data_IF_135019984477
#
_entry.id   IF_135019984477
#
_cell.length_a   1.000
_cell.length_b   1.000
_cell.length_c   1.000
_cell.angle_alpha   90.00
_cell.angle_beta   90.00
_cell.angle_gamma   90.00
#
_symmetry.space_group_name_H-M   'P 1'
#
loop_
_entity.id
_entity.type
_entity.pdbx_description
1 polymer ?
#
# COMPACT_ATOMS: atom_id res chain seq x y z
N UNK A 1 25.16 -0.70 -3.21
CA UNK A 1 24.40 -1.94 -2.87
C UNK A 1 23.41 -2.03 -3.64
N UNK A 2 22.64 -2.96 -4.54
CA UNK A 2 20.98 -3.09 -5.47
C UNK A 2 20.15 -3.41 -3.85
N UNK A 3 19.65 -2.41 -3.75
CA UNK A 3 18.55 -2.88 -2.65
C UNK A 3 17.55 -3.69 -3.35
N UNK A 4 16.80 -4.46 -2.84
CA UNK A 4 15.95 -5.29 -3.44
C UNK A 4 14.55 -4.64 -3.00
N UNK A 5 13.64 -5.06 -4.08
CA UNK A 5 12.29 -4.60 -3.92
C UNK A 5 11.51 -4.74 -2.60
N UNK A 6 11.98 -5.68 -1.80
CA UNK A 6 10.98 -5.43 -0.69
C UNK A 6 11.69 -4.71 0.34
N UNK A 7 12.97 -4.23 0.81
CA UNK A 7 13.74 -3.74 1.40
C UNK A 7 13.77 -2.01 0.81
N UNK A 8 13.05 -2.06 -0.78
CA UNK A 8 12.70 -0.47 -0.81
C UNK A 8 11.47 -0.24 -0.68
N UNK A 9 10.70 -1.41 -0.26
CA UNK A 9 9.06 -1.11 0.16
C UNK A 9 9.18 -0.86 1.62
N UNK A 10 9.89 -1.46 2.62
CA UNK A 10 10.28 -1.31 3.86
C UNK A 10 10.78 0.29 4.04
N UNK A 11 11.73 0.72 3.49
CA UNK A 11 11.94 1.79 3.59
C UNK A 11 11.10 3.13 3.59
N UNK A 12 10.33 2.74 2.73
CA UNK A 12 9.24 4.04 1.82
C UNK A 12 8.15 3.66 3.28
N UNK A 13 8.08 2.96 3.95
CA UNK A 13 6.95 2.79 4.98
C UNK A 13 7.42 3.64 6.06
N UNK A 14 8.40 2.70 6.58
CA UNK A 14 9.58 3.54 7.31
C UNK A 14 9.26 5.31 7.47
N UNK A 15 9.96 6.01 6.58
CA UNK A 15 10.11 7.31 6.00
C UNK A 15 8.72 7.70 5.87
N UNK A 16 7.82 7.28 5.72
CA UNK A 16 6.76 7.46 5.85
C UNK A 16 5.87 7.89 7.02
N UNK A 17 6.08 6.62 7.47
CA UNK A 17 5.56 6.44 9.17
C UNK A 17 6.33 7.85 9.98
N UNK A 18 7.68 8.17 9.64
CA UNK A 18 8.54 9.67 10.53
C UNK A 18 8.07 10.49 10.00
N UNK A 19 7.60 10.58 9.26
CA UNK A 19 6.86 11.93 8.54
C UNK A 19 5.86 12.48 8.89
N UNK A 20 4.49 11.38 8.93
CA UNK A 20 3.60 11.18 9.32
C UNK A 20 3.75 11.52 11.32
N UNK A 21 4.60 10.97 11.96
CA UNK A 21 4.80 10.80 13.57
C UNK A 21 5.51 12.34 13.67
N UNK A 22 6.11 12.75 13.12
CA UNK A 22 6.73 14.50 12.84
C UNK A 22 5.92 15.65 12.62
N UNK A 23 5.04 15.55 11.64
CA UNK A 23 3.95 16.57 10.71
C UNK A 23 2.50 16.28 11.97
N UNK A 24 1.71 15.42 12.52
CA UNK A 24 0.94 14.83 13.14
C UNK A 24 -0.07 15.74 12.47
N UNK A 25 -0.09 15.32 11.31
CA UNK A 25 -1.05 15.20 10.44
C UNK A 25 -2.45 14.25 9.83
N UNK A 26 -1.83 13.08 10.52
CA UNK A 26 -2.48 11.72 10.45
C UNK A 26 -2.63 11.29 11.95
N UNK A 27 -4.56 10.48 12.66
CA UNK A 27 -3.72 9.97 14.06
C UNK A 27 -3.30 8.63 14.01
N UNK A 28 -2.87 8.65 15.58
CA UNK A 28 -1.89 7.76 15.58
C UNK A 28 -2.92 6.38 15.64
N UNK A 29 -3.74 6.35 15.42
CA UNK A 29 -4.83 5.03 15.05
C UNK A 29 -4.69 4.93 13.75
N UNK A 30 -4.77 5.32 12.92
CA UNK A 30 -5.06 5.28 11.20
C UNK A 30 -2.96 4.89 11.02
N UNK A 31 -2.19 5.02 11.88
CA UNK A 31 -1.18 4.67 11.34
C UNK A 31 -0.76 3.60 11.84
N UNK A 32 -0.99 3.36 13.62
CA UNK A 32 -0.96 2.18 14.29
C UNK A 32 -1.97 0.93 13.54
N UNK A 33 -3.18 1.04 13.13
CA UNK A 33 -4.04 0.02 12.14
C UNK A 33 -3.35 -0.13 10.96
N UNK A 34 -2.76 0.70 10.38
CA UNK A 34 -2.03 0.05 9.26
C UNK A 34 -0.82 -0.91 9.75
N UNK A 35 -0.41 -0.67 10.25
CA UNK A 35 1.34 -1.79 10.97
C UNK A 35 0.69 -2.85 11.55
N UNK A 36 -0.70 -3.10 12.06
CA UNK A 36 -1.20 -4.04 12.63
C UNK A 36 -1.63 -5.00 11.40
N UNK A 37 -2.34 -4.17 10.32
CA UNK A 37 -2.26 -5.14 9.05
C UNK A 37 -1.29 -4.80 7.99
N UNK A 38 0.16 -4.69 8.67
CA UNK A 38 1.09 -4.89 7.78
C UNK A 38 1.51 -6.43 7.45
N UNK A 39 1.70 -6.64 6.66
CA UNK A 39 2.24 -8.44 6.06
C UNK A 39 3.76 -8.05 5.80
N UNK A 40 4.37 -9.17 5.56
CA UNK A 40 5.50 -9.10 4.24
C UNK A 40 5.13 -8.78 3.17
N UNK A 41 5.34 -8.02 2.39
CA UNK A 41 5.10 -7.74 1.13
C UNK A 41 5.13 -8.89 0.05
N UNK A 42 3.88 -8.72 -0.75
CA UNK A 42 4.07 -10.62 -1.14
C UNK A 42 3.24 -9.85 -2.72
N UNK A 43 3.48 -10.96 -3.87
CA UNK A 43 4.00 -10.23 -5.23
C UNK A 43 1.81 -10.68 -5.06
N UNK A 44 1.16 -9.81 -5.77
CA UNK A 44 -0.08 -10.07 -6.29
C UNK A 44 -0.28 -8.93 -7.62
N UNK A 45 -1.20 -10.00 -8.54
CA UNK A 45 -2.06 -9.58 -9.86
C UNK A 45 -3.18 -8.42 -9.11
N UNK A 46 -2.60 -7.49 -9.69
CA UNK A 46 -3.81 -6.11 -9.37
C UNK A 46 -4.54 -5.69 -10.72
N UNK A 47 -5.67 -5.43 -10.55
CA UNK A 47 -6.92 -4.90 -11.53
C UNK A 47 -6.68 -3.61 -11.46
N UNK A 48 -6.23 -3.26 -12.70
CA UNK A 48 -6.92 -1.87 -12.70
C UNK A 48 -7.86 -1.13 -14.06
N UNK A 49 -8.38 -0.28 -14.25
CA UNK A 49 -9.61 0.18 -14.81
C UNK A 49 -8.91 0.18 -16.36
N UNK A 50 -9.86 0.07 -17.50
CA UNK A 50 -9.83 -0.67 -18.87
C UNK A 50 -9.15 -2.20 -18.92
N UNK A 51 -9.55 -3.14 -17.95
CA UNK A 51 -9.07 -4.50 -17.81
C UNK A 51 -7.85 -4.94 -18.08
N UNK A 52 -6.53 -4.09 -17.19
CA UNK A 52 -5.14 -4.05 -17.47
C UNK A 52 -4.93 -4.59 -15.73
N UNK A 53 -4.11 -5.53 -16.09
CA UNK A 53 -3.57 -6.26 -14.98
C UNK A 53 -2.08 -5.83 -14.83
N UNK A 54 -1.57 -5.80 -13.06
CA UNK A 54 -0.13 -5.47 -13.40
C UNK A 54 0.43 -6.28 -11.85
N UNK A 55 1.73 -7.11 -11.58
CA UNK A 55 2.08 -7.36 -10.89
C UNK A 55 2.43 -6.18 -9.72
N UNK A 56 2.12 -6.03 -8.85
CA UNK A 56 2.59 -5.14 -7.51
C UNK A 56 2.37 -5.90 -6.45
N UNK A 57 2.99 -5.40 -5.43
CA UNK A 57 3.18 -6.34 -4.08
C UNK A 57 2.59 -5.53 -3.34
N UNK A 58 1.10 -6.47 -2.28
CA UNK A 58 0.70 -5.85 -1.56
C UNK A 58 1.53 -5.71 0.16
N UNK A 59 1.51 -4.69 0.49
CA UNK A 59 1.77 -4.61 1.71
C UNK A 59 0.79 -4.51 3.66
N UNK A 60 -0.30 -4.52 2.92
CA UNK A 60 -1.07 -4.90 3.97
C UNK A 60 -1.93 -6.30 3.73
N UNK A 61 -2.36 -6.90 5.04
CA UNK A 61 -3.64 -7.77 5.04
C UNK A 61 -4.68 -6.90 4.31
N UNK A 62 -5.72 -8.27 3.63
CA UNK A 62 -6.72 -7.78 3.37
C UNK A 62 -7.39 -7.14 4.97
N UNK A 63 -8.19 -6.36 4.90
CA UNK A 63 -9.01 -5.92 6.04
C UNK A 63 -10.63 -6.69 5.57
N UNK A 64 -11.08 -7.11 4.69
CA UNK A 64 -11.91 -7.80 3.91
C UNK A 64 -12.66 -6.54 3.26
N UNK A 65 -12.37 -5.59 2.82
CA UNK A 65 -12.53 -4.57 2.38
C UNK A 65 -11.52 -3.63 1.26
N UNK A 66 -10.14 -3.61 1.59
CA UNK A 66 -9.18 -2.91 1.65
C UNK A 66 -8.03 -3.78 1.57
N UNK A 67 -6.67 -3.19 0.45
CA UNK A 67 -5.29 -3.66 0.78
C UNK A 67 -4.85 -2.68 0.21
N UNK A 68 -3.30 -2.08 0.50
CA UNK A 68 -2.31 -1.56 -0.15
C UNK A 68 -1.77 -2.26 -0.70
N UNK A 69 -1.11 -1.69 -2.02
CA UNK A 69 -0.12 -2.36 -2.87
C UNK A 69 0.85 -1.00 -3.43
N UNK A 70 1.84 -1.49 -3.23
CA UNK A 70 2.79 -0.94 -4.43
C UNK A 70 3.37 -1.35 -5.90
N UNK A 71 3.33 -0.38 -6.37
CA UNK A 71 3.30 -0.45 -7.88
C UNK A 71 4.88 -0.14 -8.28
N UNK A 72 5.90 -1.09 -8.73
CA UNK A 72 7.17 -0.53 -8.73
C UNK A 72 7.44 0.13 -10.16
N UNK A 73 6.48 -0.03 -11.40
CA UNK A 73 6.46 0.71 -12.45
C UNK A 73 6.20 2.42 -12.70
N UNK A 74 5.68 2.56 -11.54
CA UNK A 74 4.85 4.25 -10.55
C UNK A 74 5.95 4.36 -9.72
N UNK A 75 6.22 3.62 -8.83
CA UNK A 75 7.45 4.05 -7.31
C UNK A 75 6.43 4.85 -6.63
N UNK A 76 5.07 4.20 -6.71
CA UNK A 76 3.93 4.81 -5.41
C UNK A 76 3.85 3.78 -4.87
N UNK A 77 1.93 3.74 -4.18
CA UNK A 77 1.21 2.61 -3.86
C UNK A 77 -0.08 2.87 -3.97
N UNK A 78 -1.02 2.28 -4.39
CA UNK A 78 -2.11 2.10 -4.28
C UNK A 78 -3.49 1.70 -3.26
N UNK A 79 -3.99 2.37 -3.00
CA UNK A 79 -5.59 1.99 -2.37
C UNK A 79 -6.26 0.72 -3.16
N UNK A 80 -6.28 -0.62 -3.19
CA UNK A 80 -6.93 -1.40 -3.73
C UNK A 80 -8.39 -2.02 -2.91
N UNK A 81 -9.93 -2.54 -3.77
CA UNK A 81 -10.37 -3.34 -3.01
C UNK A 81 -11.02 -4.92 -3.60
N UNK A 82 -11.18 -5.41 -2.22
CA UNK A 82 -10.48 -6.90 -2.42
C UNK A 82 -11.98 -7.13 -3.44
N UNK A 83 -11.44 -7.98 -4.58
CA UNK A 83 -13.18 -8.24 -5.61
C UNK A 83 -12.92 -9.74 -6.04
N UNK A 84 -14.03 -10.31 -6.22
CA UNK A 84 -13.74 -11.83 -7.61
C UNK A 84 -12.53 -11.88 -7.54
N UNK A 85 -12.58 -11.36 -8.40
CA UNK A 85 -11.08 -11.16 -9.80
C UNK A 85 -9.99 -11.02 -9.20
N UNK A 86 -9.64 -10.87 -7.56
CA UNK A 86 -8.44 -10.01 -6.70
C UNK A 86 -8.34 -8.60 -6.66
N UNK A 87 -7.36 -8.29 -5.81
CA UNK A 87 -7.27 -6.70 -5.86
C UNK A 87 -7.78 -5.62 -7.09
N UNK A 88 -8.40 -4.75 -6.79
CA UNK A 88 -8.59 -3.88 -7.90
C UNK A 88 -8.45 -2.75 -7.44
N UNK A 89 -7.54 -1.32 -8.08
CA UNK A 89 -7.29 -0.38 -8.03
C UNK A 89 -8.49 0.57 -8.30
N UNK A 90 -8.61 1.26 -7.30
CA UNK A 90 -9.85 2.64 -7.17
C UNK A 90 -9.48 4.08 -7.20
N UNK A 91 -7.91 4.16 -8.24
CA UNK A 91 -7.47 5.54 -8.33
C UNK A 91 -7.14 6.21 -7.30
N UNK A 92 -6.70 5.93 -5.59
CA UNK A 92 -5.97 6.41 -4.54
C UNK A 92 -4.97 5.79 -4.57
N UNK A 93 -3.75 6.94 -5.36
CA UNK A 93 -2.87 6.89 -5.11
C UNK A 93 -1.54 7.99 -4.34
N UNK A 94 -0.77 7.40 -3.91
CA UNK A 94 0.91 8.16 -3.31
C UNK A 94 1.50 6.88 -1.98
N UNK A 95 1.53 7.69 -1.07
CA UNK A 95 2.46 6.97 0.07
C UNK A 95 1.22 5.67 0.41
N UNK A 96 1.66 5.01 1.15
CA UNK A 96 1.11 3.63 1.59
C UNK A 96 -0.28 4.49 3.06
N UNK A 97 0.55 5.01 3.62
CA UNK A 97 -0.61 5.36 4.96
C UNK A 97 -1.21 6.12 4.68
N UNK A 98 -0.77 7.00 3.86
CA UNK A 98 -2.12 7.79 3.29
C UNK A 98 -3.23 7.89 2.43
N UNK A 99 -2.88 6.18 1.75
CA UNK A 99 -3.66 5.98 0.24
C UNK A 99 -4.71 5.00 1.76
N UNK A 100 -4.08 4.39 2.94
CA UNK A 100 -4.85 3.80 3.56
C UNK A 100 -5.94 4.34 4.23
N UNK A 101 -5.52 5.86 5.03
CA UNK A 101 -6.67 7.05 5.47
C UNK A 101 -7.86 7.35 4.50
N UNK A 102 -7.41 7.16 3.22
CA UNK A 102 -8.50 7.34 2.45
C UNK A 102 -9.59 6.69 2.76
N UNK A 103 -10.08 5.47 3.62
CA UNK A 103 -11.30 5.07 3.65
C UNK A 103 -11.56 4.99 5.46
#
# INVERSE_FOLDING_TARGET
MHMNILEHIDALLEIERQNLQNSSELDDATITEFFELRTQSVKVIVNFSGGIQKECWRVTKSNGSYSVVYMPEAGYFSLCVDSALGPLDIGVHGPAIRCFSSV
#
